data_IF_599184702859
#
_entry.id   IF_599184702859
#
_cell.length_a   1.000
_cell.length_b   1.000
_cell.length_c   1.000
_cell.angle_alpha   90.00
_cell.angle_beta   90.00
_cell.angle_gamma   90.00
#
_symmetry.space_group_name_H-M   'P 1'
#
loop_
_entity.id
_entity.type
_entity.pdbx_description
1 polymer ?
#
# COMPACT_ATOMS: atom_id res chain seq x y z
N UNK A 1 14.17 7.45 40.37
CA UNK A 1 14.34 6.58 39.25
C UNK A 1 14.39 6.61 37.81
N UNK A 2 15.37 6.24 37.05
CA UNK A 2 15.61 6.43 36.40
C UNK A 2 16.52 4.52 35.69
N UNK A 3 15.36 3.55 35.93
CA UNK A 3 15.54 2.22 35.13
C UNK A 3 13.76 1.54 34.64
N UNK A 4 13.91 2.47 33.35
CA UNK A 4 13.08 1.40 32.16
C UNK A 4 12.66 1.67 31.10
N UNK A 5 14.10 2.35 30.31
CA UNK A 5 14.01 2.89 28.79
C UNK A 5 14.73 2.02 27.97
N UNK A 6 15.92 1.19 28.31
CA UNK A 6 16.96 0.59 27.94
C UNK A 6 16.32 -1.36 27.30
N UNK A 7 15.21 -1.61 27.99
CA UNK A 7 15.02 -2.71 27.70
C UNK A 7 13.44 -3.20 26.21
N UNK A 8 13.28 -2.02 25.92
CA UNK A 8 12.34 -1.83 24.61
C UNK A 8 12.40 -2.03 23.52
N UNK A 9 13.90 -1.73 23.29
CA UNK A 9 14.76 -2.16 21.63
C UNK A 9 15.45 -2.82 21.75
N UNK A 10 15.29 -4.35 22.08
CA UNK A 10 15.71 -5.42 21.98
C UNK A 10 15.04 -6.62 21.40
N UNK A 11 13.72 -5.97 21.19
CA UNK A 11 12.62 -7.42 20.57
C UNK A 11 11.09 -6.65 19.62
N UNK A 12 12.39 -6.07 18.96
CA UNK A 12 11.62 -5.72 17.67
C UNK A 12 12.01 -6.90 16.76
N UNK A 13 11.89 -8.34 16.94
CA UNK A 13 12.18 -9.10 15.85
C UNK A 13 11.44 -8.99 14.76
N UNK A 14 11.83 -8.57 14.08
CA UNK A 14 11.19 -8.31 12.45
C UNK A 14 10.47 -9.46 12.08
N UNK A 15 9.68 -10.11 12.30
CA UNK A 15 9.46 -10.99 11.68
C UNK A 15 8.64 -10.81 10.40
N UNK A 16 9.26 -10.02 9.42
CA UNK A 16 9.20 -10.15 7.98
C UNK A 16 8.14 -11.73 7.17
N UNK A 17 6.99 -12.00 7.41
CA UNK A 17 7.13 -12.98 6.49
C UNK A 17 6.73 -12.36 5.53
N UNK A 18 7.32 -12.18 4.40
CA UNK A 18 7.43 -12.03 3.23
C UNK A 18 6.65 -13.23 2.49
N UNK A 19 5.36 -13.14 2.23
CA UNK A 19 4.75 -13.69 1.39
C UNK A 19 4.44 -13.33 0.01
N UNK A 20 5.89 -14.15 -0.98
CA UNK A 20 5.82 -12.88 -1.94
C UNK A 20 5.03 -13.92 -2.84
N UNK A 21 3.72 -14.00 -2.73
CA UNK A 21 2.94 -14.45 -3.40
C UNK A 21 2.57 -13.22 -4.59
N UNK A 22 3.68 -14.02 -5.55
CA UNK A 22 2.97 -13.26 -7.21
C UNK A 22 2.24 -12.45 -7.60
N UNK A 23 2.07 -11.58 -7.84
CA UNK A 23 1.09 -10.10 -8.46
C UNK A 23 0.95 -10.65 -9.45
N UNK A 24 -0.22 -12.08 -9.33
CA UNK A 24 -1.10 -12.46 -10.44
C UNK A 24 -1.80 -12.63 -10.27
N UNK A 25 -2.72 -11.42 -11.27
CA UNK A 25 -4.40 -10.98 -10.95
C UNK A 25 -5.25 -12.02 -10.95
N UNK A 26 -5.53 -12.66 -9.86
CA UNK A 26 -6.75 -13.42 -9.06
C UNK A 26 -7.33 -12.46 -8.36
N UNK A 27 -9.00 -12.34 -8.38
CA UNK A 27 -9.76 -11.78 -7.68
C UNK A 27 -10.07 -12.74 -6.52
N UNK A 28 -9.17 -14.16 -6.34
CA UNK A 28 -9.35 -14.71 -4.89
C UNK A 28 -8.23 -14.41 -3.43
N UNK A 29 -7.78 -13.28 -3.93
CA UNK A 29 -6.71 -12.21 -2.90
C UNK A 29 -7.13 -11.07 -2.15
N UNK A 30 -7.82 -10.53 -2.68
CA UNK A 30 -8.45 -9.25 -2.27
C UNK A 30 -7.90 -8.67 -0.83
N UNK A 31 -8.45 -9.70 0.43
CA UNK A 31 -8.39 -9.33 1.14
C UNK A 31 -7.51 -10.57 2.23
N UNK A 32 -6.43 -11.13 1.63
CA UNK A 32 -5.33 -11.32 2.14
C UNK A 32 -4.57 -10.22 2.59
N UNK A 33 -3.66 -10.62 3.89
CA UNK A 33 -2.42 -9.90 3.84
C UNK A 33 -1.31 -9.85 2.89
N UNK A 34 -0.80 -8.78 2.55
CA UNK A 34 0.25 -8.83 1.48
C UNK A 34 1.36 -8.21 2.30
N UNK A 35 1.77 -7.63 3.59
CA UNK A 35 2.59 -7.49 4.43
C UNK A 35 1.83 -7.38 5.64
N UNK A 36 2.13 -7.88 6.61
CA UNK A 36 2.09 -7.89 7.96
C UNK A 36 3.16 -7.26 8.88
N UNK A 37 3.10 -6.33 9.81
CA UNK A 37 4.46 -5.56 10.83
C UNK A 37 3.44 -5.59 12.10
N UNK A 38 3.93 -6.38 13.33
CA UNK A 38 3.91 -6.61 14.52
C UNK A 38 2.08 -6.67 14.83
N UNK A 39 1.03 -7.22 13.83
CA UNK A 39 -0.24 -7.79 13.84
C UNK A 39 -1.10 -6.72 13.06
N UNK A 40 -0.59 -6.13 12.31
CA UNK A 40 -1.29 -4.71 11.36
C UNK A 40 -1.12 -5.43 10.19
N UNK A 41 -1.42 -5.10 8.95
CA UNK A 41 -1.75 -6.31 8.08
C UNK A 41 -1.65 -4.58 6.67
N UNK A 42 -1.31 -4.74 5.64
CA UNK A 42 -1.99 -4.47 4.75
C UNK A 42 -2.07 -5.33 3.56
N UNK A 43 -3.56 -5.11 2.89
CA UNK A 43 -4.14 -6.22 2.41
C UNK A 43 -3.63 -5.97 0.67
N UNK A 44 -3.62 -6.83 0.45
CA UNK A 44 -3.69 -7.25 -1.29
C UNK A 44 -4.57 -6.04 -2.05
N UNK A 45 -5.31 -6.17 -1.54
CA UNK A 45 -6.19 -4.93 -2.62
C UNK A 45 -5.78 -3.70 -2.51
N UNK A 46 -5.21 -3.21 -1.24
CA UNK A 46 -4.87 -1.97 -1.56
C UNK A 46 -3.29 -1.67 -2.43
N UNK A 47 -2.55 -2.31 -1.93
CA UNK A 47 -1.43 -2.91 -2.90
C UNK A 47 -1.46 -2.56 -4.28
N UNK A 48 -2.54 -2.82 -4.37
CA UNK A 48 -3.08 -3.44 -5.94
C UNK A 48 -3.81 -2.61 -6.80
N UNK A 49 -4.27 -1.61 -6.13
CA UNK A 49 -4.89 -0.43 -5.99
C UNK A 49 -3.86 0.73 -6.10
N UNK A 50 -2.71 1.10 -5.14
CA UNK A 50 -1.41 1.68 -5.13
C UNK A 50 -0.48 1.31 -7.08
N UNK A 51 -0.32 0.10 -7.19
CA UNK A 51 0.30 -0.26 -8.11
C UNK A 51 -1.02 -0.10 -9.19
N UNK A 52 -1.46 0.15 -9.41
CA UNK A 52 -2.29 0.77 -11.14
C UNK A 52 -1.80 1.91 -10.90
N UNK A 53 -2.92 3.10 -9.71
CA UNK A 53 -2.23 3.62 -9.83
C UNK A 53 -0.95 4.31 -10.13
N UNK A 54 -0.34 4.03 -9.69
CA UNK A 54 1.26 4.30 -9.95
C UNK A 54 2.02 4.17 -11.67
N UNK A 55 0.82 2.75 -12.26
CA UNK A 55 1.06 2.21 -13.73
C UNK A 55 0.40 3.29 -14.21
N UNK A 56 -1.06 4.04 -14.13
CA UNK A 56 -1.58 4.54 -14.70
C UNK A 56 -1.26 6.11 -14.82
N UNK A 57 -0.43 6.68 -13.85
CA UNK A 57 0.40 8.02 -13.94
C UNK A 57 1.66 8.03 -14.88
N UNK A 58 2.80 6.28 -14.49
CA UNK A 58 3.65 6.22 -15.26
C UNK A 58 3.48 6.49 -16.70
N UNK A 59 2.22 5.86 -17.48
CA UNK A 59 1.76 5.48 -18.74
C UNK A 59 1.26 6.80 -18.86
N UNK A 60 0.60 7.59 -18.56
CA UNK A 60 0.28 9.25 -18.56
C UNK A 60 1.65 9.63 -19.23
N UNK A 61 2.70 10.05 -17.97
CA UNK A 61 4.30 10.60 -18.51
C UNK A 61 4.96 10.09 -19.82
N UNK A 62 5.08 8.96 -19.42
CA UNK A 62 6.13 7.96 -19.98
C UNK A 62 5.87 7.48 -21.28
N UNK A 63 4.45 6.83 -21.24
CA UNK A 63 3.88 5.86 -22.30
C UNK A 63 4.36 6.31 -23.63
N UNK A 64 3.95 7.67 -24.39
CA UNK A 64 4.50 8.42 -25.23
C UNK A 64 6.08 7.97 -25.84
N UNK A 65 6.67 8.18 -25.11
CA UNK A 65 7.98 7.69 -25.34
C UNK A 65 8.85 6.32 -25.42
N UNK A 66 8.39 5.33 -24.19
CA UNK A 66 8.86 4.22 -24.09
C UNK A 66 8.24 3.21 -24.50
N UNK A 67 6.64 3.55 -24.66
CA UNK A 67 6.08 1.86 -25.17
C UNK A 67 6.08 1.36 -24.69
N UNK A 68 5.42 -0.18 -24.95
CA UNK A 68 5.49 -1.45 -24.91
C UNK A 68 6.80 -1.32 -23.68
N UNK A 69 7.73 -1.06 -23.99
CA UNK A 69 9.11 -1.35 -23.15
C UNK A 69 9.46 -0.40 -21.89
N UNK A 70 7.75 0.07 -21.43
CA UNK A 70 7.96 1.45 -20.30
C UNK A 70 8.20 0.03 -18.61
N UNK A 71 7.53 -1.55 -19.02
CA UNK A 71 7.27 -1.80 -17.76
C UNK A 71 8.06 -3.37 -17.75
N UNK A 72 9.01 -3.18 -18.50
CA UNK A 72 10.11 -4.27 -18.92
C UNK A 72 11.65 -3.50 -18.30
N UNK A 73 11.38 -2.44 -18.54
CA UNK A 73 12.31 -1.35 -17.57
C UNK A 73 12.11 -0.89 -16.24
N UNK A 74 11.07 -0.12 -16.18
CA UNK A 74 10.45 0.50 -14.08
C UNK A 74 9.26 -0.65 -13.74
N UNK A 75 9.26 -1.88 -13.99
CA UNK A 75 7.68 -2.33 -13.84
C UNK A 75 8.60 -3.02 -12.15
N UNK A 76 9.72 -3.37 -12.30
CA UNK A 76 10.48 -4.18 -10.78
C UNK A 76 10.46 -3.49 -9.75
N UNK A 77 10.97 -1.68 -10.37
CA UNK A 77 11.29 -0.50 -9.79
C UNK A 77 9.85 -0.25 -8.92
N UNK A 78 9.26 -0.08 -10.01
CA UNK A 78 7.57 0.45 -8.90
C UNK A 78 7.49 -0.67 -8.19
N UNK A 79 7.00 -1.76 -8.56
CA UNK A 79 7.13 -2.71 -7.31
C UNK A 79 7.64 -2.59 -6.32
N UNK A 80 9.11 -2.19 -6.30
CA UNK A 80 9.96 -2.29 -4.89
C UNK A 80 9.82 -1.12 -4.38
N UNK A 81 8.96 0.09 -5.21
CA UNK A 81 9.22 1.52 -4.15
C UNK A 81 7.51 1.45 -3.75
N UNK A 82 7.00 0.77 -4.50
CA UNK A 82 5.36 0.80 -3.82
C UNK A 82 5.72 -0.35 -2.36
N UNK A 83 6.12 -1.20 -2.39
CA UNK A 83 6.18 -2.19 -1.45
C UNK A 83 7.55 -1.08 0.08
N UNK A 84 7.87 -0.48 -0.44
CA UNK A 84 8.77 0.85 0.95
C UNK A 84 7.69 1.55 1.39
N UNK A 85 7.16 1.86 0.46
CA UNK A 85 6.04 3.03 0.35
C UNK A 85 4.92 2.14 1.60
N UNK A 86 4.58 1.01 1.39
CA UNK A 86 3.30 0.34 2.19
C UNK A 86 4.20 0.01 3.79
N UNK A 87 5.59 -0.47 3.62
CA UNK A 87 6.50 -0.34 5.25
C UNK A 87 6.51 0.77 5.50
N UNK A 88 6.37 1.56 5.24
CA UNK A 88 6.53 3.35 5.87
C UNK A 88 5.30 3.11 6.33
N UNK A 89 4.31 2.99 5.42
CA UNK A 89 3.13 3.71 6.23
C UNK A 89 2.44 2.63 7.01
N UNK A 90 2.66 1.48 7.13
CA UNK A 90 2.65 0.73 8.40
C UNK A 90 3.34 0.77 9.86
N UNK A 91 4.28 1.35 9.51
CA UNK A 91 5.42 1.97 10.52
C UNK A 91 4.73 2.99 11.19
N UNK A 92 4.49 3.96 10.43
CA UNK A 92 3.55 5.38 10.87
C UNK A 92 2.52 5.62 11.73
N UNK A 93 1.52 4.31 11.01
CA UNK A 93 0.51 3.80 11.71
C UNK A 93 0.49 2.98 13.08
N UNK A 94 1.48 2.45 13.12
CA UNK A 94 1.70 2.17 14.40
C UNK A 94 2.36 3.08 15.50
N UNK A 95 2.93 3.88 15.15
CA UNK A 95 3.48 5.01 16.03
C UNK A 95 2.32 5.92 15.61
N UNK A 96 1.09 5.90 15.38
CA UNK A 96 0.33 7.67 14.97
C UNK A 96 -0.09 8.14 16.11
N UNK A 97 0.18 7.10 17.85
CA UNK A 97 -0.68 7.64 19.26
C UNK A 97 0.42 8.54 20.13
N UNK A 98 1.97 7.87 19.53
CA UNK A 98 3.53 8.39 20.35
C UNK A 98 2.98 9.89 19.63
N UNK A 99 2.62 10.83 18.29
CA UNK A 99 2.84 11.91 17.83
C UNK A 99 1.43 12.26 18.03
N UNK A 100 0.22 11.77 18.92
CA UNK A 100 -1.49 12.11 18.72
C UNK A 100 -1.94 12.60 17.33
N UNK A 101 -1.39 11.69 16.68
CA UNK A 101 -2.00 12.09 14.71
C UNK A 101 -3.32 10.72 14.86
N UNK A 102 -4.31 11.28 14.82
CA UNK A 102 -5.60 10.87 14.28
C UNK A 102 -5.97 11.39 12.98
N UNK A 103 -6.98 10.63 12.29
CA UNK A 103 -8.06 11.22 11.33
C UNK A 103 -9.06 11.78 12.10
N UNK A 104 -9.36 12.78 11.73
CA UNK A 104 -10.80 13.62 12.44
C UNK A 104 -12.14 12.78 11.50
N UNK A 105 -13.30 13.35 12.14
CA UNK A 105 -14.59 12.58 11.44
C UNK A 105 -14.49 13.47 10.13
N UNK A 106 -14.28 14.79 9.73
CA UNK A 106 -14.19 15.44 8.47
C UNK A 106 -13.15 14.67 7.85
N UNK A 107 -11.54 14.01 8.13
CA UNK A 107 -10.88 13.39 7.05
C UNK A 107 -11.34 11.68 6.62
N UNK A 108 -12.10 11.56 7.53
CA UNK A 108 -13.24 9.75 7.38
C UNK A 108 -14.23 10.09 6.55
N UNK A 109 -14.55 11.47 6.60
CA UNK A 109 -15.74 11.70 5.45
C UNK A 109 -15.10 11.85 4.11
N UNK A 110 -14.23 12.67 4.13
CA UNK A 110 -13.52 13.08 3.13
C UNK A 110 -12.97 12.03 2.20
N UNK A 111 -12.69 10.39 2.66
CA UNK A 111 -11.73 9.78 2.33
C UNK A 111 -12.82 8.52 2.14
N UNK A 112 -13.94 8.61 2.75
CA UNK A 112 -15.62 7.63 1.83
C UNK A 112 -15.69 8.41 0.61
N UNK A 113 -15.94 9.86 0.69
CA UNK A 113 -16.50 10.79 -0.37
C UNK A 113 -15.49 10.19 -1.95
N UNK A 114 -14.37 10.18 -1.34
CA UNK A 114 -13.22 10.28 -2.71
C UNK A 114 -13.42 8.64 -2.77
N UNK A 115 -13.69 7.69 -1.87
CA UNK A 115 -13.34 6.18 -2.30
C UNK A 115 -15.16 5.94 -3.03
N UNK A 116 -15.93 6.98 -2.69
CA UNK A 116 -17.25 6.83 -3.63
C UNK A 116 -17.33 6.94 -4.92
N UNK A 117 -16.76 8.30 -5.18
CA UNK A 117 -16.26 8.72 -6.23
C UNK A 117 -15.81 8.06 -7.25
N UNK A 118 -14.40 7.52 -6.48
CA UNK A 118 -13.64 6.40 -7.63
C UNK A 118 -14.63 5.36 -8.00
N UNK A 119 -15.13 5.15 -7.27
CA UNK A 119 -16.40 4.04 -7.78
C UNK A 119 -17.40 4.27 -8.47
N UNK A 120 -17.76 5.30 -8.63
CA UNK A 120 -18.96 5.67 -9.55
C UNK A 120 -18.06 6.04 -10.71
N UNK A 121 -17.24 7.20 -10.86
CA UNK A 121 -16.39 7.26 -11.93
C UNK A 121 -16.01 6.16 -12.86
N UNK A 122 -15.80 4.95 -12.43
CA UNK A 122 -14.97 3.71 -13.17
C UNK A 122 -16.49 3.07 -13.55
N UNK A 123 -16.41 2.03 -14.57
CA UNK A 123 -17.19 1.18 -15.00
C UNK A 123 -16.78 -0.58 -14.32
N UNK A 124 -18.05 -1.25 -13.82
CA UNK A 124 -17.50 -2.37 -13.46
C UNK A 124 -16.24 -3.62 -14.09
N UNK A 125 -16.42 -3.66 -15.36
CA UNK A 125 -15.36 -4.11 -16.60
C UNK A 125 -13.87 -3.28 -15.96
N UNK A 126 -13.76 -1.89 -15.66
CA UNK A 126 -12.62 -1.40 -15.30
C UNK A 126 -12.48 -1.96 -13.79
N UNK A 127 -13.22 -1.89 -12.52
CA UNK A 127 -13.55 -2.13 -11.08
C UNK A 127 -12.67 -3.45 -11.17
N UNK A 128 -13.12 -4.51 -12.15
CA UNK A 128 -12.52 -5.96 -11.89
C UNK A 128 -11.51 -6.34 -12.41
N UNK A 129 -11.00 -5.26 -13.20
CA UNK A 129 -9.66 -5.27 -14.54
C UNK A 129 -8.63 -5.16 -13.21
N UNK A 130 -8.38 -4.48 -12.61
CA UNK A 130 -7.61 -3.26 -10.84
C UNK A 130 -7.14 -4.25 -10.40
#
# INVERSE_FOLDING_TARGET
>A
MKKTMKNRLAVAGLCFTLTAGMLTGCSGNSGKALITLDGQKTEYAVANIMLRYSQAQMQAFYGAYLGDNLWSQYGDSTKSTMMDTLKQMLILEQHQDEYNVSLTDDDKKKIDEAAQQFMNDNDQATLKSM
#
